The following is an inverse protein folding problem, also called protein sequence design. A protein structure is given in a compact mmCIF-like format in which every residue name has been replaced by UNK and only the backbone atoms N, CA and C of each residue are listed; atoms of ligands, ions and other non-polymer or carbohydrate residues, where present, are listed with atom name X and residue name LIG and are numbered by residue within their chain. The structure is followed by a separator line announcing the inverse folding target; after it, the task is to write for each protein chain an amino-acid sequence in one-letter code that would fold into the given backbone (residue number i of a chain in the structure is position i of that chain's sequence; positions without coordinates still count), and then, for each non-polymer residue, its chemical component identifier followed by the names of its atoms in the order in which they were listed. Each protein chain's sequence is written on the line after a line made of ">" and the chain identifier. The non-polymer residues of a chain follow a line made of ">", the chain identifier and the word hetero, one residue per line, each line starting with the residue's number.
data_IF_660711052501
#
_entry.id   IF_660711052501
#
_cell.length_a   1.000
_cell.length_b   1.000
_cell.length_c   1.000
_cell.angle_alpha   90.00
_cell.angle_beta   90.00
_cell.angle_gamma   90.00
#
_symmetry.space_group_name_H-M   'P 1'
#
loop_
_entity.id
_entity.type
_entity.pdbx_description
1 polymer ?
#
# COMPACT_ATOMS: atom_id res chain seq x y z
N UNK A 1 -3.89 17.47 -7.95
CA UNK A 1 -2.94 16.38 -9.12
C UNK A 1 -2.61 15.87 -8.02
N UNK A 2 -2.59 15.69 -6.78
CA UNK A 2 -1.87 14.85 -6.20
C UNK A 2 -2.60 13.78 -6.13
N UNK A 3 -4.54 13.77 -5.87
CA UNK A 3 -5.17 12.74 -5.73
C UNK A 3 -4.82 11.75 -7.00
N UNK A 4 -5.28 12.48 -8.17
CA UNK A 4 -5.41 11.60 -9.33
C UNK A 4 -4.04 10.47 -9.64
N UNK A 5 -3.20 11.38 -8.80
CA UNK A 5 -2.06 10.17 -8.75
C UNK A 5 -1.93 8.85 -7.78
N UNK A 6 -2.68 9.42 -6.87
CA UNK A 6 -2.50 8.04 -5.62
C UNK A 6 -3.99 7.29 -6.23
N UNK A 7 -5.14 7.75 -7.30
CA UNK A 7 -5.93 7.17 -7.50
C UNK A 7 -4.97 5.62 -8.82
N UNK A 8 -4.19 6.22 -9.49
CA UNK A 8 -3.55 5.58 -10.44
C UNK A 8 -2.65 4.41 -9.73
N UNK A 9 -1.76 5.17 -8.77
CA UNK A 9 -0.99 4.13 -7.66
C UNK A 9 -1.91 2.67 -7.71
N UNK A 10 -2.98 3.21 -7.20
CA UNK A 10 -3.98 1.77 -6.97
C UNK A 10 -4.05 0.92 -7.88
N UNK A 11 -4.33 1.18 -9.29
CA UNK A 11 -4.40 0.33 -10.60
C UNK A 11 -3.31 -0.41 -11.06
N UNK A 12 -1.67 0.31 -10.40
CA UNK A 12 -1.08 -0.11 -10.57
C UNK A 12 -0.43 -1.14 -9.43
N UNK A 13 -0.45 -0.86 -8.30
CA UNK A 13 -0.37 -1.62 -7.45
C UNK A 13 -1.32 -3.17 -7.39
N UNK A 14 -2.26 -2.61 -8.18
CA UNK A 14 -3.36 -4.08 -8.42
C UNK A 14 -2.57 -4.86 -9.28
N UNK A 15 -1.72 -4.36 -10.54
CA UNK A 15 -1.21 -4.79 -11.37
C UNK A 15 -0.22 -6.18 -10.85
N UNK A 16 0.33 -5.27 -10.02
CA UNK A 16 1.45 -5.38 -9.39
C UNK A 16 1.68 -6.68 -8.18
N UNK A 17 0.46 -6.64 -7.41
CA UNK A 17 -0.18 -7.95 -6.98
C UNK A 17 -0.61 -9.04 -7.84
N UNK A 18 -1.04 -9.08 -8.92
CA UNK A 18 -1.31 -10.18 -9.46
C UNK A 18 -0.51 -10.71 -10.43
N UNK A 19 0.72 -9.97 -10.95
CA UNK A 19 1.73 -10.15 -11.53
C UNK A 19 2.82 -10.73 -10.31
N UNK A 20 2.72 -10.61 -9.13
CA UNK A 20 3.32 -11.50 -7.83
C UNK A 20 2.34 -12.44 -7.44
N UNK A 21 1.26 -12.99 -7.55
CA UNK A 21 0.57 -13.89 -7.33
C UNK A 21 1.04 -14.69 -8.21
N UNK A 22 0.67 -14.55 -10.21
CA UNK A 22 1.30 -15.03 -11.29
C UNK A 22 2.61 -15.83 -10.52
N UNK A 23 3.96 -15.20 -10.46
CA UNK A 23 5.23 -15.20 -9.84
C UNK A 23 5.46 -16.91 -8.66
N UNK A 24 4.61 -16.42 -8.05
CA UNK A 24 3.86 -17.32 -6.59
C UNK A 24 3.94 -18.83 -7.36
N UNK A 25 2.60 -18.46 -8.09
CA UNK A 25 1.85 -19.70 -9.17
C UNK A 25 2.96 -20.72 -9.77
N UNK A 26 4.11 -20.15 -10.28
CA UNK A 26 5.15 -20.49 -11.35
C UNK A 26 6.25 -21.01 -10.45
N UNK A 27 6.02 -20.73 -9.24
CA UNK A 27 7.15 -21.13 -8.29
C UNK A 27 8.75 -20.34 -8.95
N UNK A 28 8.53 -19.46 -9.56
CA UNK A 28 9.52 -18.43 -9.88
C UNK A 28 10.32 -17.22 -8.52
N UNK A 29 11.15 -17.98 -7.82
CA UNK A 29 11.30 -17.51 -6.67
C UNK A 29 12.00 -16.24 -6.75
N UNK A 30 12.82 -16.14 -8.03
CA UNK A 30 13.44 -14.84 -8.81
C UNK A 30 12.92 -13.78 -8.92
N UNK A 31 11.83 -14.42 -10.08
CA UNK A 31 10.66 -12.93 -10.18
C UNK A 31 9.70 -12.63 -9.27
N UNK A 32 9.38 -13.49 -8.42
CA UNK A 32 8.69 -13.34 -7.01
C UNK A 32 9.28 -11.87 -5.90
N UNK A 33 10.58 -12.32 -5.95
CA UNK A 33 11.39 -11.53 -5.30
C UNK A 33 11.23 -10.20 -6.12
N UNK A 34 11.77 -10.12 -6.83
CA UNK A 34 11.88 -8.68 -7.80
C UNK A 34 10.50 -8.31 -7.32
N UNK A 35 9.58 -8.49 -7.86
CA UNK A 35 7.66 -8.08 -7.92
C UNK A 35 7.53 -7.65 -6.54
N UNK A 36 8.05 -8.65 -5.48
CA UNK A 36 7.69 -8.15 -4.07
C UNK A 36 8.18 -6.86 -3.53
N UNK A 37 9.93 -6.62 -4.08
CA UNK A 37 10.96 -5.41 -3.46
C UNK A 37 9.71 -4.59 -4.49
N UNK A 38 9.53 -4.38 -5.38
CA UNK A 38 8.82 -3.22 -6.35
C UNK A 38 7.59 -3.18 -5.79
N UNK A 39 7.30 -3.50 -5.54
CA UNK A 39 5.99 -3.63 -4.64
C UNK A 39 5.64 -3.14 -3.41
N UNK A 40 6.47 -3.48 -2.65
CA UNK A 40 6.88 -2.84 -1.05
C UNK A 40 6.96 -1.37 -1.19
N UNK A 41 8.40 -1.14 -2.12
CA UNK A 41 8.79 0.49 -2.54
C UNK A 41 7.68 0.95 -2.96
N UNK A 42 6.98 0.65 -4.12
CA UNK A 42 6.19 1.89 -3.99
C UNK A 42 5.03 1.62 -3.38
N UNK A 43 4.17 0.92 -2.69
CA UNK A 43 3.20 0.70 -1.67
C UNK A 43 4.20 2.16 -0.88
N UNK A 44 5.33 1.96 -0.05
CA UNK A 44 5.91 2.99 0.91
C UNK A 44 5.75 4.27 0.29
N UNK A 45 5.70 4.71 -0.75
CA UNK A 45 5.91 5.78 -1.12
C UNK A 45 4.88 6.24 -1.48
N UNK A 46 3.59 5.44 -1.91
CA UNK A 46 1.83 5.98 -2.00
C UNK A 46 1.69 5.91 -0.29
N UNK A 47 2.10 5.26 0.65
CA UNK A 47 0.92 5.22 2.32
C UNK A 47 1.78 6.66 2.41
N UNK A 48 3.05 7.23 2.10
CA UNK A 48 4.11 8.42 2.55
C UNK A 48 3.46 9.53 1.64
N UNK A 49 2.97 9.64 0.80
CA UNK A 49 1.89 10.43 0.19
C UNK A 49 0.57 11.07 0.55
N UNK A 50 -0.08 9.99 1.45
CA UNK A 50 -1.41 9.44 1.41
C UNK A 50 -1.17 10.47 3.30
N UNK A 51 0.32 10.37 4.34
CA UNK A 51 0.03 10.79 5.20
C UNK A 51 0.79 12.17 5.04
N UNK A 52 1.53 12.59 4.49
CA UNK A 52 2.10 13.63 4.42
C UNK A 52 0.55 14.68 3.60
N UNK A 53 0.14 14.49 2.56
CA UNK A 53 -0.34 15.02 1.89
C UNK A 53 -2.55 14.70 2.45
N UNK A 54 -2.61 13.55 1.68
CA UNK A 54 -4.11 13.15 1.42
C UNK A 54 -4.91 13.33 3.25
N UNK A 55 -4.29 12.45 3.89
CA UNK A 55 -4.80 12.47 5.71
C UNK A 55 -4.72 13.82 6.39
N UNK A 56 -3.89 14.72 6.12
CA UNK A 56 -3.98 16.23 6.72
C UNK A 56 -4.80 17.00 6.56
N UNK A 57 -5.17 16.98 5.13
CA UNK A 57 -6.07 17.64 4.17
C UNK A 57 -7.65 17.11 4.57
N UNK A 58 -7.94 15.70 4.69
CA UNK A 58 -8.94 15.43 5.30
C UNK A 58 -8.77 15.88 6.80
N UNK A 59 -8.42 15.39 7.64
CA UNK A 59 -8.06 15.92 8.98
C UNK A 59 -8.44 17.36 9.57
N UNK A 60 -7.68 18.17 8.63
CA UNK A 60 -8.00 19.30 8.59
C UNK A 60 -8.92 20.04 8.35
N UNK A 61 -9.77 19.88 7.67
CA UNK A 61 -10.94 20.23 6.50
C UNK A 61 -12.31 20.56 7.56
N UNK A 62 -12.97 21.72 7.60
CA UNK A 62 -13.91 22.32 8.72
C UNK A 62 -15.09 21.43 8.42
N UNK A 63 -15.35 21.16 9.56
CA UNK A 63 -16.70 20.09 9.91
C UNK A 63 -17.80 20.30 8.69
N UNK A 64 -17.90 21.81 8.71
CA UNK A 64 -19.29 21.89 7.55
C UNK A 64 -19.31 21.34 5.77
N UNK A 65 -17.86 20.55 5.42
CA UNK A 65 -17.44 20.51 4.14
C UNK A 65 -18.40 19.15 4.14
N UNK A 66 -18.21 18.19 5.62
CA UNK A 66 -18.74 16.72 5.62
C UNK A 66 -20.42 16.50 5.70
N UNK A 67 -20.73 17.54 6.04
CA UNK A 67 -22.14 18.30 6.27
C UNK A 67 -22.88 18.12 4.79
N UNK A 68 -22.39 19.14 3.61
CA UNK A 68 -23.00 19.11 2.54
C UNK A 68 -23.03 17.96 1.25
N UNK A 69 -22.19 16.93 1.72
CA UNK A 69 -21.92 15.38 0.92
C UNK A 69 -23.27 14.55 1.15
N UNK A 70 -24.09 15.04 0.32
CA UNK A 70 -25.34 14.03 0.50
C UNK A 70 -24.81 12.60 0.48
N UNK A 71 -24.91 11.58 1.57
CA UNK A 71 -24.18 10.11 1.03
C UNK A 71 -22.61 9.89 1.35
N UNK A 72 -21.87 10.54 1.56
CA UNK A 72 -20.39 11.01 2.44
C UNK A 72 -20.29 10.17 3.61
N UNK A 73 -19.13 10.11 4.31
CA UNK A 73 -18.51 10.15 5.86
C UNK A 73 -19.09 11.41 6.25
N UNK A 74 -19.30 11.18 7.61
CA UNK A 74 -19.20 11.96 8.38
C UNK A 74 -17.59 12.73 8.79
N UNK A 75 -17.40 13.80 9.61
CA UNK A 75 -15.79 13.86 9.86
C UNK A 75 -15.49 12.99 10.81
N UNK A 76 -16.03 12.57 12.05
CA UNK A 76 -15.50 11.37 12.44
C UNK A 76 -15.26 10.14 12.11
N UNK A 77 -16.57 9.43 11.62
CA UNK A 77 -16.02 8.55 10.26
C UNK A 77 -15.14 8.65 9.52
N UNK A 78 -14.36 9.72 8.51
CA UNK A 78 -13.65 10.35 8.30
C UNK A 78 -12.19 10.22 8.89
N UNK A 79 -12.28 10.40 9.88
CA UNK A 79 -11.51 10.19 11.10
C UNK A 79 -10.69 8.86 11.45
N UNK A 80 -11.82 7.92 11.68
CA UNK A 80 -11.39 6.76 12.36
C UNK A 80 -11.09 6.19 11.35
N UNK A 81 -11.83 6.23 9.81
CA UNK A 81 -10.97 5.50 8.65
C UNK A 81 -9.36 5.80 8.32
N UNK A 82 -9.45 6.87 8.35
CA UNK A 82 -7.87 7.52 8.60
C UNK A 82 -7.19 6.94 9.39
N UNK A 83 -7.67 6.34 10.87
CA UNK A 83 -6.58 5.93 12.37
C UNK A 83 -6.71 4.33 11.52
N UNK A 84 -7.32 4.01 11.29
CA UNK A 84 -7.70 2.40 10.28
C UNK A 84 -6.54 2.25 9.22
N UNK A 85 -7.03 3.10 8.61
CA UNK A 85 -5.73 2.90 7.11
C UNK A 85 -4.25 3.54 7.72
N UNK A 86 -4.14 4.07 8.51
CA UNK A 86 -2.74 3.69 9.25
C UNK A 86 -2.86 2.47 9.86
N UNK A 87 -3.40 2.04 10.41
CA UNK A 87 -2.87 0.73 10.85
C UNK A 87 -2.68 -0.53 10.03
N UNK A 88 -3.33 -0.51 9.09
CA UNK A 88 -3.47 -1.46 8.04
C UNK A 88 -2.07 -0.96 7.26
N UNK A 89 -1.78 0.12 6.74
CA UNK A 89 -0.55 0.67 6.74
C UNK A 89 0.87 -0.30 7.33
N UNK A 90 0.72 0.24 8.49
CA UNK A 90 1.82 -0.19 9.58
C UNK A 90 1.98 -1.61 9.67
N UNK A 91 0.68 -2.57 9.47
CA UNK A 91 0.47 -4.43 9.18
C UNK A 91 1.17 -4.44 8.22
N UNK A 92 0.38 -3.79 6.34
CA UNK A 92 1.18 -4.80 5.10
C UNK A 92 2.87 -4.30 5.18
N UNK A 93 3.32 -3.21 5.70
CA UNK A 93 4.49 -3.09 5.42
C UNK A 93 5.53 -3.77 6.59
N UNK A 94 5.24 -4.48 7.41
CA UNK A 94 5.72 -5.27 8.55
C UNK A 94 5.97 -6.74 7.95
N UNK A 95 4.43 -7.14 7.18
CA UNK A 95 4.53 -8.53 7.14
C UNK A 95 4.96 -8.27 5.22
N UNK A 96 5.30 -7.22 4.43
CA UNK A 96 6.01 -7.57 3.16
C UNK A 96 7.60 -7.70 3.47
N UNK A 97 7.95 -6.92 4.60
CA UNK A 97 9.40 -6.09 5.07
C UNK A 97 9.73 -8.22 5.35
N UNK A 98 8.78 -8.90 6.04
CA UNK A 98 8.98 -9.86 6.33
C UNK A 98 9.22 -11.01 5.02
N UNK A 99 7.93 -10.60 4.32
CA UNK A 99 8.31 -11.77 3.25
C UNK A 99 9.26 -11.60 2.18
N UNK A 100 10.06 -10.41 1.86
CA UNK A 100 11.09 -9.83 1.52
C UNK A 100 12.00 -10.45 2.13
N UNK A 101 12.05 -10.61 3.02
CA UNK A 101 13.42 -11.46 3.62
C UNK A 101 13.31 -12.55 3.05
N UNK A 102 11.93 -13.24 3.64
CA UNK A 102 11.95 -14.88 3.22
C UNK A 102 12.35 -14.99 2.14
N UNK A 103 12.13 -14.27 1.14
CA UNK A 103 12.32 -14.22 -0.54
C UNK A 103 14.13 -14.21 -0.65
N UNK A 104 14.54 -13.26 0.27
CA UNK A 104 16.08 -13.07 -0.15
C UNK A 104 16.79 -14.49 0.13
N UNK A 105 16.54 -14.77 1.24
CA UNK A 105 17.18 -16.13 2.07
C UNK A 105 16.81 -17.52 1.37
N UNK A 106 15.63 -17.39 0.54
CA UNK A 106 15.46 -18.81 0.13
C UNK A 106 16.25 -18.73 -1.06
N UNK A 107 16.42 -17.21 -1.74
CA UNK A 107 17.90 -17.05 -3.44
C UNK A 107 19.08 -17.42 -2.98
N UNK A 108 19.40 -16.82 -1.98
CA UNK A 108 20.77 -17.34 -0.97
C UNK A 108 20.90 -18.61 -1.20
N UNK A 109 19.85 -19.53 -0.51
CA UNK A 109 20.11 -21.09 -0.31
C UNK A 109 20.29 -21.67 -1.62
N UNK A 110 19.50 -21.21 -2.18
CA UNK A 110 20.19 -21.90 -3.79
C UNK A 110 20.68 -21.53 -4.57
N UNK A 111 21.41 -20.44 -3.88
CA UNK A 111 23.20 -20.30 -5.15
C UNK A 111 23.97 -21.23 -4.08
N UNK A 112 24.20 -21.91 -2.80
CA UNK A 112 24.53 -22.50 -2.22
C UNK A 112 24.38 -23.84 -2.37
N UNK A 113 25.24 -24.33 -2.97
CA UNK A 113 25.48 -26.22 -3.44
C UNK A 113 25.90 -26.79 -2.93
#
# INVERSE_FOLDING_TARGET
>A
MVFRILEQDHELLSELLHDLQSGLQQQDAARTFELLDLFWARLAVHIRAENLCLFPTILNAPGELFRNCGGGPSFEEAKTMVESLRSDHNFFMDELSRAVKTFREILANAESP
#
